data_IF_123142166130
#
_entry.id   IF_123142166130
#
_cell.length_a   1.000
_cell.length_b   1.000
_cell.length_c   1.000
_cell.angle_alpha   90.00
_cell.angle_beta   90.00
_cell.angle_gamma   90.00
#
_symmetry.space_group_name_H-M   'P 1'
#
loop_
_entity.id
_entity.type
_entity.pdbx_description
1 polymer ?
#
# COMPACT_ATOMS: atom_id res chain seq x y z
N UNK A 1 -7.81 28.02 -47.88
CA UNK A 1 -7.25 26.91 -47.60
C UNK A 1 -6.38 26.17 -47.89
N UNK A 2 -5.43 25.86 -46.57
CA UNK A 2 -4.76 25.51 -46.27
C UNK A 2 -3.88 24.17 -47.02
N UNK A 3 -2.95 24.00 -47.97
CA UNK A 3 -2.16 22.70 -48.24
C UNK A 3 -1.48 22.08 -47.13
N UNK A 4 -1.67 21.91 -45.71
CA UNK A 4 -0.97 21.00 -44.89
C UNK A 4 -1.77 20.06 -44.51
N UNK A 5 -2.59 19.54 -45.47
CA UNK A 5 -3.45 18.41 -44.90
C UNK A 5 -3.72 17.32 -46.21
N UNK A 6 -2.71 17.14 -47.29
CA UNK A 6 -2.74 15.79 -48.06
C UNK A 6 -1.67 14.69 -47.14
N UNK A 7 -3.30 14.17 -45.76
CA UNK A 7 -2.15 13.57 -45.47
C UNK A 7 -2.61 12.09 -46.12
N UNK A 8 -1.17 11.67 -46.51
CA UNK A 8 -1.00 10.06 -46.56
C UNK A 8 -1.82 9.35 -45.89
N UNK A 9 -3.13 8.86 -46.33
CA UNK A 9 -3.53 7.66 -45.57
C UNK A 9 -3.34 6.19 -45.84
N UNK A 10 -2.29 5.59 -45.05
CA UNK A 10 -1.64 4.28 -45.26
C UNK A 10 -2.72 3.75 -44.07
N UNK A 11 -3.41 2.68 -44.97
CA UNK A 11 -4.54 2.02 -43.98
C UNK A 11 -3.76 0.94 -42.73
N UNK A 12 -3.95 1.16 -41.75
CA UNK A 12 -2.98 0.76 -40.36
C UNK A 12 -2.75 -1.03 -40.77
N UNK A 13 -3.54 -1.85 -41.93
CA UNK A 13 -3.71 -2.95 -41.81
C UNK A 13 -2.53 -3.71 -43.27
N UNK A 14 -1.74 -2.33 -43.60
CA UNK A 14 -1.27 -2.41 -44.44
C UNK A 14 0.69 -2.49 -43.91
N UNK A 15 0.50 -1.55 -43.10
CA UNK A 15 2.02 -1.19 -42.39
C UNK A 15 2.02 -1.94 -41.58
N UNK A 16 1.14 -2.50 -40.62
CA UNK A 16 1.73 -3.36 -39.65
C UNK A 16 2.22 -5.05 -40.15
N UNK A 17 2.05 -5.81 -41.28
CA UNK A 17 2.94 -6.81 -41.65
C UNK A 17 4.00 -6.47 -42.08
N UNK A 18 4.45 -5.15 -42.94
CA UNK A 18 5.77 -4.98 -43.02
C UNK A 18 6.91 -4.84 -41.84
N UNK A 19 6.30 -4.09 -41.42
CA UNK A 19 6.94 -3.76 -40.04
C UNK A 19 7.17 -4.79 -39.13
N UNK A 20 6.81 -5.90 -38.93
CA UNK A 20 6.54 -7.05 -38.41
C UNK A 20 7.65 -7.92 -38.64
N UNK A 21 8.10 -7.50 -40.18
CA UNK A 21 9.37 -8.25 -40.96
C UNK A 21 10.68 -7.90 -39.97
N UNK A 22 10.61 -6.66 -39.87
CA UNK A 22 12.05 -6.24 -38.50
C UNK A 22 12.43 -6.51 -37.86
N UNK A 23 11.22 -7.81 -36.80
CA UNK A 23 11.48 -8.24 -35.74
C UNK A 23 12.04 -10.01 -36.05
N UNK A 24 12.79 -10.43 -35.13
CA UNK A 24 12.81 -11.81 -34.95
C UNK A 24 11.93 -12.58 -34.68
N UNK A 25 11.74 -13.48 -35.52
CA UNK A 25 10.07 -14.25 -34.75
C UNK A 25 10.53 -15.36 -33.89
N UNK A 26 10.22 -15.29 -32.98
CA UNK A 26 10.72 -15.57 -31.69
C UNK A 26 9.53 -17.02 -31.59
N UNK A 27 10.28 -18.78 -31.46
CA UNK A 27 10.02 -19.64 -31.05
C UNK A 27 9.37 -19.92 -29.92
N UNK A 28 8.32 -20.21 -29.28
CA UNK A 28 7.96 -20.53 -28.13
C UNK A 28 9.06 -21.26 -26.92
N UNK A 29 9.48 -20.38 -26.20
CA UNK A 29 9.75 -20.40 -24.89
C UNK A 29 11.43 -20.53 -24.69
N UNK A 30 12.01 -19.55 -25.25
CA UNK A 30 13.50 -18.87 -24.59
C UNK A 30 14.11 -17.39 -24.18
N UNK A 31 14.48 -17.94 -22.45
CA UNK A 31 15.03 -16.91 -21.91
C UNK A 31 14.42 -15.82 -21.21
N UNK A 32 13.93 -16.01 -20.82
CA UNK A 32 13.53 -15.60 -19.01
C UNK A 32 14.89 -14.94 -18.53
N UNK A 33 15.53 -13.74 -19.28
CA UNK A 33 16.60 -13.46 -18.86
C UNK A 33 16.61 -12.11 -17.99
N UNK A 34 17.28 -11.97 -16.69
CA UNK A 34 16.52 -10.87 -15.91
C UNK A 34 17.19 -9.79 -16.29
N UNK A 35 17.65 -9.44 -17.79
CA UNK A 35 18.49 -8.42 -18.05
C UNK A 35 17.60 -7.32 -19.44
N UNK A 36 17.80 -5.94 -19.29
CA UNK A 36 17.34 -5.39 -20.62
C UNK A 36 17.70 -6.16 -21.67
N UNK A 37 17.00 -6.02 -23.19
CA UNK A 37 17.38 -6.96 -24.16
C UNK A 37 17.24 -5.43 -24.88
N UNK A 38 18.55 -5.82 -25.76
CA UNK A 38 18.28 -4.06 -26.26
C UNK A 38 17.73 -4.82 -27.60
N UNK A 39 17.35 -3.19 -28.21
CA UNK A 39 16.33 -3.29 -29.80
C UNK A 39 17.40 -3.80 -30.61
N UNK A 40 18.75 -4.09 -30.19
CA UNK A 40 20.17 -4.62 -31.54
C UNK A 40 19.37 -6.36 -31.65
N UNK A 41 19.54 -6.52 -30.65
CA UNK A 41 18.57 -8.35 -30.24
C UNK A 41 17.63 -8.51 -31.41
N UNK A 42 16.28 -7.45 -30.48
CA UNK A 42 15.21 -7.89 -31.43
C UNK A 42 15.03 -7.58 -32.78
N UNK A 43 15.89 -7.00 -33.34
CA UNK A 43 15.77 -6.50 -34.92
C UNK A 43 15.95 -7.44 -35.81
N UNK A 44 15.69 -8.05 -36.77
CA UNK A 44 15.96 -9.11 -37.92
C UNK A 44 17.35 -8.78 -38.64
N UNK A 45 17.92 -7.57 -38.53
CA UNK A 45 19.05 -7.17 -39.77
C UNK A 45 20.33 -6.77 -38.42
N UNK A 46 20.50 -6.80 -37.52
CA UNK A 46 21.76 -6.81 -36.51
C UNK A 46 21.57 -7.67 -35.24
N UNK A 47 22.74 -7.75 -34.86
CA UNK A 47 22.67 -9.15 -33.66
C UNK A 47 22.77 -10.07 -34.21
N UNK A 48 23.10 -11.32 -33.32
CA UNK A 48 23.50 -12.94 -33.35
C UNK A 48 22.34 -13.15 -34.56
N UNK A 49 21.13 -12.71 -34.24
CA UNK A 49 20.21 -14.11 -35.27
C UNK A 49 19.54 -12.91 -36.23
N UNK A 50 20.47 -12.48 -37.41
CA UNK A 50 20.44 -11.16 -38.02
C UNK A 50 20.19 -12.00 -39.58
N UNK A 51 18.74 -12.40 -39.85
CA UNK A 51 17.84 -12.83 -40.88
C UNK A 51 17.79 -12.05 -42.31
N UNK A 52 17.70 -10.82 -41.79
CA UNK A 52 17.53 -9.40 -43.31
C UNK A 52 18.74 -8.80 -43.27
N UNK A 53 19.05 -8.77 -44.84
CA UNK A 53 20.20 -7.95 -44.97
C UNK A 53 19.89 -6.12 -45.16
N UNK A 54 20.94 -5.30 -45.45
CA UNK A 54 20.39 -4.20 -45.84
C UNK A 54 20.01 -4.23 -47.36
N UNK A 55 19.91 -4.80 -48.24
CA UNK A 55 18.72 -4.89 -49.34
C UNK A 55 17.71 -5.08 -48.89
N UNK A 56 17.06 -6.13 -47.99
CA UNK A 56 15.92 -6.56 -47.45
C UNK A 56 15.52 -5.32 -46.97
N UNK A 57 15.67 -4.80 -46.08
CA UNK A 57 15.68 -3.38 -45.25
C UNK A 57 15.26 -2.54 -46.29
N UNK A 58 15.83 -1.76 -47.27
CA UNK A 58 15.63 -1.11 -48.44
C UNK A 58 14.21 -1.96 -49.27
N UNK A 59 13.98 -3.02 -49.39
CA UNK A 59 12.95 -3.40 -50.05
C UNK A 59 11.74 -3.04 -49.43
N UNK A 60 11.90 -3.52 -48.04
CA UNK A 60 10.86 -2.82 -47.20
C UNK A 60 10.74 -1.65 -47.17
N UNK A 61 11.33 -0.43 -46.80
CA UNK A 61 10.93 -0.09 -46.93
C UNK A 61 10.48 0.92 -48.68
N UNK A 62 11.04 0.86 -49.48
CA UNK A 62 10.48 1.21 -51.01
C UNK A 62 9.40 0.36 -51.29
N UNK A 63 8.38 -0.70 -50.38
CA UNK A 63 7.39 -1.44 -50.43
C UNK A 63 6.16 -0.40 -49.44
N UNK A 64 6.99 0.21 -48.68
CA UNK A 64 6.39 0.85 -47.54
C UNK A 64 5.83 2.43 -48.24
N UNK A 65 6.96 2.98 -49.09
CA UNK A 65 6.63 4.83 -50.70
C UNK A 65 5.86 4.08 -51.23
N UNK A 66 5.74 2.73 -52.07
CA UNK A 66 4.97 2.42 -53.16
C UNK A 66 3.39 2.08 -52.73
N UNK A 67 3.04 1.68 -51.50
CA UNK A 67 1.87 1.75 -51.28
C UNK A 67 1.20 3.06 -50.29
N UNK A 68 2.18 3.65 -49.91
CA UNK A 68 2.24 5.20 -49.55
C UNK A 68 1.66 6.35 -50.86
N UNK A 69 2.32 5.99 -51.87
CA UNK A 69 1.98 6.29 -53.16
C UNK A 69 0.87 5.84 -53.94
N UNK A 70 0.67 4.52 -54.24
CA UNK A 70 -0.58 3.98 -54.13
C UNK A 70 -2.00 4.24 -53.80
N UNK A 71 -1.78 4.58 -52.65
CA UNK A 71 -2.94 4.73 -51.77
C UNK A 71 -3.30 6.67 -51.74
N UNK A 72 -2.30 7.79 -52.62
CA UNK A 72 -3.09 8.85 -52.86
C UNK A 72 -4.09 8.57 -53.81
N UNK A 73 -4.37 9.82 -54.20
CA UNK A 73 -5.59 10.04 -55.55
C UNK A 73 -5.11 10.00 -56.69
N UNK A 74 -5.42 9.59 -57.69
CA UNK A 74 -4.79 9.87 -58.96
C UNK A 74 -4.98 11.49 -59.37
N UNK A 75 -3.13 11.86 -59.36
CA UNK A 75 -2.76 12.88 -59.50
C UNK A 75 -2.56 14.12 -57.83
N UNK A 76 -2.93 13.04 -57.24
CA UNK A 76 -2.12 13.78 -55.74
C UNK A 76 -1.08 13.04 -55.24
N UNK A 77 -0.03 12.68 -56.20
CA UNK A 77 0.89 12.20 -55.75
C UNK A 77 1.54 12.81 -54.84
N UNK A 78 2.30 12.38 -53.56
CA UNK A 78 3.13 13.60 -52.46
C UNK A 78 4.38 13.77 -52.73
N UNK A 79 5.02 13.05 -53.72
CA UNK A 79 6.36 12.78 -54.52
C UNK A 79 6.49 13.11 -56.01
N UNK A 80 7.04 13.65 -56.78
CA UNK A 80 7.59 13.25 -57.95
C UNK A 80 8.61 11.77 -58.29
N UNK A 81 7.99 11.14 -59.75
CA UNK A 81 7.91 9.11 -59.17
C UNK A 81 9.72 9.25 -59.37
N UNK A 82 10.57 10.01 -59.71
CA UNK A 82 11.89 9.90 -59.64
C UNK A 82 12.58 10.08 -57.99
N UNK A 83 11.82 10.49 -57.03
CA UNK A 83 12.29 10.79 -56.10
C UNK A 83 11.33 9.53 -54.49
N UNK A 84 10.62 8.72 -55.42
CA UNK A 84 10.57 7.55 -54.62
C UNK A 84 11.45 6.47 -54.32
N UNK A 85 12.36 6.08 -54.79
CA UNK A 85 13.83 5.35 -54.30
C UNK A 85 14.97 6.07 -53.43
N UNK A 86 15.07 7.49 -53.41
CA UNK A 86 15.74 8.61 -52.41
C UNK A 86 14.91 8.31 -50.74
N UNK A 87 13.31 8.53 -51.08
CA UNK A 87 12.29 8.60 -49.67
C UNK A 87 12.37 7.36 -49.32
N UNK A 88 12.97 5.91 -50.00
CA UNK A 88 12.64 4.39 -49.66
C UNK A 88 14.14 4.31 -49.33
N UNK A 89 15.31 5.35 -49.90
CA UNK A 89 16.51 4.76 -49.20
C UNK A 89 16.78 5.76 -47.92
N UNK A 90 16.02 6.98 -48.02
CA UNK A 90 15.80 7.52 -46.52
C UNK A 90 15.25 7.12 -45.41
N UNK A 91 14.25 6.41 -45.74
CA UNK A 91 13.98 5.24 -44.52
C UNK A 91 13.95 3.87 -44.11
N UNK A 92 14.92 3.49 -45.41
CA UNK A 92 15.68 2.09 -44.93
C UNK A 92 16.76 2.70 -43.94
N UNK A 93 17.62 3.77 -44.20
CA UNK A 93 18.61 4.12 -43.17
C UNK A 93 18.46 4.48 -41.71
N UNK A 94 16.77 5.09 -41.60
CA UNK A 94 16.39 5.72 -40.69
C UNK A 94 15.89 4.88 -39.73
N UNK A 95 14.90 3.08 -40.51
CA UNK A 95 14.45 2.42 -40.03
C UNK A 95 16.41 1.54 -39.34
N UNK A 96 17.00 1.51 -40.04
CA UNK A 96 18.04 0.84 -39.68
C UNK A 96 18.82 1.64 -38.46
N UNK A 97 18.45 2.59 -37.92
CA UNK A 97 19.08 3.05 -37.07
C UNK A 97 18.20 2.57 -35.70
N UNK A 98 17.42 1.76 -35.63
CA UNK A 98 16.63 0.90 -34.63
C UNK A 98 17.75 0.13 -34.31
N UNK A 99 18.50 -0.22 -34.91
CA UNK A 99 19.46 -1.61 -34.29
C UNK A 99 20.44 -0.82 -33.66
N UNK A 100 21.10 0.18 -33.74
CA UNK A 100 21.77 1.06 -33.21
C UNK A 100 21.42 1.65 -32.07
N UNK A 101 20.73 2.10 -31.62
CA UNK A 101 19.93 2.77 -30.55
C UNK A 101 19.97 1.80 -29.02
N UNK A 102 20.79 2.53 -28.16
CA UNK A 102 21.21 2.25 -26.96
C UNK A 102 20.16 2.23 -25.82
N UNK A 103 18.79 1.25 -26.10
CA UNK A 103 17.32 1.21 -25.30
C UNK A 103 16.93 0.14 -25.81
N UNK A 104 16.26 -0.37 -24.49
CA UNK A 104 15.29 -1.56 -24.94
C UNK A 104 14.06 -1.30 -25.41
N UNK A 105 12.69 -2.81 -25.38
CA UNK A 105 11.70 -2.35 -25.95
C UNK A 105 10.67 -1.53 -25.06
N UNK A 106 10.88 -1.78 -23.56
CA UNK A 106 10.36 -1.17 -22.52
C UNK A 106 10.41 0.76 -22.37
N UNK A 107 11.98 0.85 -22.85
CA UNK A 107 12.04 2.17 -22.79
C UNK A 107 11.52 2.78 -24.58
N UNK A 108 11.13 2.23 -25.47
CA UNK A 108 10.57 2.69 -27.12
C UNK A 108 8.80 2.68 -26.40
N UNK A 109 8.50 1.80 -25.75
CA UNK A 109 7.07 1.99 -25.69
C UNK A 109 7.03 3.17 -24.86
N UNK A 110 7.43 3.30 -23.57
CA UNK A 110 7.11 4.52 -22.58
C UNK A 110 7.89 6.23 -23.36
N UNK A 111 8.72 6.09 -24.14
CA UNK A 111 9.22 6.99 -25.42
C UNK A 111 8.12 7.28 -26.32
N UNK A 112 6.80 6.95 -26.47
CA UNK A 112 6.05 7.12 -27.83
C UNK A 112 6.87 7.21 -28.96
N UNK A 113 5.41 6.72 -30.44
CA UNK A 113 5.55 6.65 -31.61
C UNK A 113 6.60 7.74 -32.20
N UNK A 114 6.38 8.57 -32.01
CA UNK A 114 6.47 9.93 -32.45
C UNK A 114 8.18 10.20 -31.63
N UNK A 115 7.62 10.65 -30.63
CA UNK A 115 9.51 10.53 -29.80
C UNK A 115 10.70 9.73 -30.50
N UNK A 116 10.26 8.43 -30.35
CA UNK A 116 10.86 7.19 -30.99
C UNK A 116 11.17 7.90 -32.73
N UNK A 117 10.33 8.24 -33.51
CA UNK A 117 10.68 9.05 -35.16
C UNK A 117 11.90 9.87 -35.18
N UNK A 118 11.84 10.71 -34.24
CA UNK A 118 12.70 11.79 -34.09
C UNK A 118 14.00 11.20 -33.34
N UNK A 119 14.00 10.49 -32.70
CA UNK A 119 15.23 9.77 -32.52
C UNK A 119 15.44 8.88 -33.02
N UNK A 120 14.79 8.07 -34.53
CA UNK A 120 15.78 7.90 -35.38
C UNK A 120 16.06 8.85 -36.52
N UNK A 121 15.35 9.86 -36.53
CA UNK A 121 15.46 10.81 -37.52
C UNK A 121 17.06 11.53 -37.23
N UNK A 122 17.15 11.76 -35.97
CA UNK A 122 18.48 12.24 -34.80
C UNK A 122 20.22 11.48 -34.91
N UNK A 123 19.63 10.07 -34.99
CA UNK A 123 20.56 9.05 -35.40
C UNK A 123 20.84 8.84 -36.81
N UNK A 124 19.98 9.13 -37.70
CA UNK A 124 20.65 9.01 -39.12
C UNK A 124 20.11 10.52 -39.89
N UNK A 125 20.98 11.64 -39.63
CA UNK A 125 21.24 12.61 -39.95
C UNK A 125 21.35 13.20 -41.42
N UNK A 126 21.66 12.33 -42.34
CA UNK A 126 22.08 12.52 -43.36
C UNK A 126 21.01 11.50 -44.55
N UNK A 127 20.13 11.05 -43.88
CA UNK A 127 19.26 10.14 -44.53
C UNK A 127 18.24 11.29 -45.38
N UNK A 128 18.18 12.06 -44.82
CA UNK A 128 17.12 13.23 -45.73
C UNK A 128 17.75 14.21 -46.53
N UNK A 129 19.08 14.47 -46.45
CA UNK A 129 20.01 15.76 -46.69
C UNK A 129 19.44 15.93 -48.49
N UNK A 130 19.37 14.96 -49.33
CA UNK A 130 19.29 15.49 -50.70
C UNK A 130 17.45 15.21 -51.12
N UNK A 131 16.76 15.41 -49.87
CA UNK A 131 15.53 15.15 -50.46
C UNK A 131 14.69 16.51 -50.65
N UNK A 132 13.40 16.53 -51.50
CA UNK A 132 12.98 17.58 -51.41
C UNK A 132 12.07 17.87 -50.44
N UNK A 133 11.05 19.08 -50.34
CA UNK A 133 10.48 19.06 -49.21
C UNK A 133 9.35 18.32 -48.83
N UNK A 134 8.76 18.16 -50.25
CA UNK A 134 8.02 16.95 -50.49
C UNK A 134 8.31 15.60 -49.77
N UNK A 135 9.04 15.23 -50.32
CA UNK A 135 9.67 13.68 -49.95
C UNK A 135 10.32 13.87 -48.41
N UNK A 136 10.32 14.55 -47.67
CA UNK A 136 10.96 14.72 -46.15
C UNK A 136 9.80 14.80 -45.32
N UNK A 137 8.70 15.37 -46.01
CA UNK A 137 7.40 15.49 -45.29
C UNK A 137 6.63 14.53 -45.26
N UNK A 138 6.56 13.21 -46.58
CA UNK A 138 6.93 11.54 -46.89
C UNK A 138 7.11 10.64 -45.79
N UNK A 139 8.55 10.96 -45.87
CA UNK A 139 9.10 10.15 -44.71
C UNK A 139 9.14 10.36 -43.19
N UNK A 140 9.23 11.42 -43.02
CA UNK A 140 8.62 11.91 -41.80
C UNK A 140 7.36 10.85 -41.59
N UNK A 141 6.51 10.91 -42.51
CA UNK A 141 4.78 10.76 -42.03
C UNK A 141 5.06 8.85 -42.25
N UNK A 142 5.77 7.94 -43.08
CA UNK A 142 6.18 6.99 -42.47
C UNK A 142 6.88 6.46 -41.69
N UNK A 143 8.17 7.04 -41.36
CA UNK A 143 8.37 6.96 -40.44
C UNK A 143 7.70 6.75 -38.73
N UNK A 144 6.99 8.47 -39.04
CA UNK A 144 6.32 8.18 -37.47
C UNK A 144 5.27 6.88 -37.59
N UNK A 145 4.67 6.75 -38.59
CA UNK A 145 3.50 5.32 -38.88
C UNK A 145 4.60 4.38 -38.42
N UNK A 146 5.35 4.06 -38.97
CA UNK A 146 6.51 2.93 -38.92
C UNK A 146 6.86 3.07 -36.99
N UNK A 147 7.05 3.60 -36.74
CA UNK A 147 7.09 3.84 -35.08
C UNK A 147 6.20 3.89 -34.22
N UNK A 148 5.06 4.38 -34.80
CA UNK A 148 3.85 3.64 -34.30
C UNK A 148 3.42 2.06 -34.00
N UNK A 149 3.51 1.30 -35.52
CA UNK A 149 3.56 0.01 -35.57
C UNK A 149 4.62 -0.93 -34.88
N UNK A 150 5.45 -0.20 -34.79
CA UNK A 150 6.81 -0.73 -33.46
C UNK A 150 6.70 -0.71 -31.90
N UNK A 151 5.94 0.59 -31.43
CA UNK A 151 5.22 0.31 -30.61
C UNK A 151 4.37 -0.57 -29.85
N UNK A 152 3.67 -0.35 -30.57
CA UNK A 152 2.06 -1.57 -31.15
C UNK A 152 2.67 -2.79 -30.73
N UNK A 153 3.87 -2.87 -31.50
CA UNK A 153 4.20 -4.45 -31.83
C UNK A 153 5.00 -4.78 -30.17
N UNK A 154 5.82 -4.19 -29.60
CA UNK A 154 6.05 -4.17 -28.28
C UNK A 154 5.44 -4.65 -27.29
N UNK A 155 4.00 -4.31 -27.18
CA UNK A 155 2.85 -4.38 -26.53
C UNK A 155 2.10 -5.66 -26.44
N UNK A 156 2.72 -6.22 -27.52
CA UNK A 156 2.08 -7.44 -27.41
C UNK A 156 2.37 -8.47 -26.98
N UNK A 157 3.78 -8.61 -27.51
CA UNK A 157 4.76 -9.59 -26.93
C UNK A 157 4.68 -9.95 -25.67
N UNK A 158 4.57 -11.11 -24.83
CA UNK A 158 4.03 -11.96 -23.56
C UNK A 158 5.38 -11.54 -22.88
N UNK A 159 6.55 -11.80 -23.28
CA UNK A 159 8.02 -10.93 -22.59
C UNK A 159 7.80 -10.04 -22.11
N UNK A 160 7.46 -8.67 -23.06
CA UNK A 160 7.10 -8.02 -22.41
C UNK A 160 6.15 -7.31 -21.20
N UNK A 161 5.48 -7.76 -21.22
CA UNK A 161 4.32 -7.48 -19.94
C UNK A 161 4.95 -7.50 -18.68
N UNK A 162 5.39 -9.12 -18.80
CA UNK A 162 6.79 -9.80 -17.36
C UNK A 162 7.83 -8.95 -17.00
N UNK A 163 8.42 -8.52 -18.16
CA UNK A 163 9.52 -7.19 -17.99
C UNK A 163 9.18 -6.23 -17.44
N UNK A 164 7.80 -5.90 -17.79
CA UNK A 164 7.37 -4.49 -17.60
C UNK A 164 7.06 -4.67 -15.94
N UNK A 165 6.38 -5.43 -15.80
CA UNK A 165 6.76 -5.86 -13.59
C UNK A 165 7.89 -5.97 -13.22
N UNK A 166 8.87 -6.55 -14.06
CA UNK A 166 10.40 -6.61 -12.98
C UNK A 166 10.53 -5.47 -13.49
N UNK A 167 10.99 -4.46 -14.26
CA UNK A 167 11.11 -3.00 -14.43
C UNK A 167 10.48 -1.84 -13.39
N UNK A 168 9.21 -1.78 -13.17
CA UNK A 168 8.60 -0.98 -12.03
C UNK A 168 8.89 -1.54 -10.87
N UNK A 169 9.19 -3.26 -10.37
CA UNK A 169 9.46 -3.81 -9.41
C UNK A 169 10.58 -2.82 -9.03
N UNK A 170 11.67 -2.77 -10.03
CA UNK A 170 12.95 -2.18 -9.67
C UNK A 170 13.01 -0.97 -9.36
N UNK A 171 12.02 -0.17 -10.28
CA UNK A 171 11.87 1.33 -10.19
C UNK A 171 11.38 1.30 -8.55
N UNK A 172 10.37 0.49 -7.66
CA UNK A 172 9.85 1.27 -6.73
C UNK A 172 10.50 1.08 -5.93
N UNK A 173 11.89 -0.20 -6.08
CA UNK A 173 12.93 -0.61 -5.01
C UNK A 173 14.24 0.79 -5.05
N UNK A 174 14.29 1.51 -6.59
CA UNK A 174 15.01 2.68 -6.22
C UNK A 174 14.51 3.67 -5.64
N UNK A 175 13.12 3.79 -6.19
CA UNK A 175 11.96 5.34 -4.92
C UNK A 175 12.67 4.92 -3.77
N UNK A 176 12.09 3.34 -3.29
CA UNK A 176 12.41 3.03 -1.28
C UNK A 176 13.70 3.63 -0.81
N UNK A 177 14.88 3.31 -1.75
CA UNK A 177 16.31 3.77 -1.49
C UNK A 177 16.42 4.97 -1.93
N UNK A 178 15.56 6.19 -2.20
CA UNK A 178 16.35 7.39 -2.47
C UNK A 178 14.79 7.85 -1.42
N UNK A 179 14.24 7.59 -1.00
CA UNK A 179 13.15 7.57 0.21
C UNK A 179 14.27 7.69 1.36
N UNK A 180 14.33 6.39 1.66
CA UNK A 180 15.83 5.82 2.98
C UNK A 180 16.47 6.98 2.87
N UNK A 181 17.45 7.17 1.72
CA UNK A 181 18.30 8.08 1.58
C UNK A 181 18.54 9.53 1.93
N UNK A 182 16.93 10.37 2.06
CA UNK A 182 16.33 11.30 1.89
C UNK A 182 16.63 11.20 3.60
N UNK A 183 15.54 10.38 4.14
CA UNK A 183 15.20 10.28 5.60
C UNK A 183 16.48 10.35 6.24
N UNK A 184 18.00 9.64 5.80
CA UNK A 184 19.15 9.29 6.18
C UNK A 184 19.74 10.85 5.89
N UNK A 185 20.09 11.51 4.82
CA UNK A 185 20.64 12.79 4.62
C UNK A 185 19.78 13.75 5.90
N UNK A 186 19.39 13.93 6.10
CA UNK A 186 18.32 14.76 7.06
C UNK A 186 17.51 14.73 7.92
N UNK A 187 18.08 14.62 9.49
CA UNK A 187 17.43 13.68 10.33
C UNK A 187 17.00 14.48 10.88
N UNK A 188 15.41 14.27 10.87
CA UNK A 188 14.47 15.63 11.06
C UNK A 188 14.09 14.54 12.22
N UNK A 189 13.51 15.28 13.35
CA UNK A 189 12.83 14.24 14.17
C UNK A 189 11.80 13.38 13.69
N UNK A 190 11.26 14.13 12.59
CA UNK A 190 10.17 12.67 12.34
C UNK A 190 11.01 11.91 11.39
N UNK A 191 11.72 11.55 11.12
CA UNK A 191 12.34 10.39 10.73
C UNK A 191 13.15 9.29 11.77
N UNK A 192 13.66 10.04 12.94
CA UNK A 192 13.73 9.39 14.01
C UNK A 192 12.66 9.01 15.07
N UNK A 193 11.68 9.50 14.86
CA UNK A 193 10.27 9.35 14.96
C UNK A 193 9.81 7.71 14.70
N UNK A 194 9.64 8.06 13.32
CA UNK A 194 9.67 6.92 12.21
C UNK A 194 9.92 5.64 12.69
N UNK A 195 11.06 5.83 12.34
CA UNK A 195 12.43 4.67 12.87
C UNK A 195 12.06 4.03 13.98
N UNK A 196 11.71 4.99 15.04
CA UNK A 196 11.83 4.55 16.52
C UNK A 196 10.12 3.73 16.80
N UNK A 197 9.18 4.44 16.18
CA UNK A 197 7.82 3.97 16.14
C UNK A 197 8.13 2.75 14.93
N UNK A 198 8.22 2.19 14.44
CA UNK A 198 8.80 0.98 13.31
C UNK A 198 9.39 -0.13 14.76
N UNK A 199 10.47 0.59 15.00
CA UNK A 199 11.04 -0.50 15.86
C UNK A 199 10.01 -0.53 17.33
N UNK A 200 9.24 0.49 17.81
CA UNK A 200 8.46 0.00 19.42
C UNK A 200 7.66 -1.41 18.36
N UNK A 201 6.76 -0.76 17.68
CA UNK A 201 5.71 -1.80 17.06
C UNK A 201 5.56 -3.33 17.17
N UNK A 202 7.35 -3.22 15.99
CA UNK A 202 7.81 -4.38 15.84
C UNK A 202 7.98 -5.05 17.34
N UNK A 203 8.40 -4.72 18.12
CA UNK A 203 8.36 -5.21 19.22
C UNK A 203 7.37 -5.22 20.16
N UNK A 204 6.19 -4.16 20.13
CA UNK A 204 4.86 -5.05 20.54
C UNK A 204 4.03 -6.09 20.05
N UNK A 205 4.76 -6.30 18.60
CA UNK A 205 3.69 -7.33 18.04
C UNK A 205 4.65 -8.48 18.62
N UNK A 206 5.99 -8.43 19.21
CA UNK A 206 6.46 -9.85 19.43
C UNK A 206 6.15 -10.33 20.50
N UNK A 207 6.01 -9.38 21.83
CA UNK A 207 5.49 -9.14 23.02
C UNK A 207 4.04 -9.50 23.71
N UNK A 208 2.85 -8.93 22.77
CA UNK A 208 1.84 -9.46 22.59
C UNK A 208 1.25 -10.18 22.14
N UNK A 209 1.86 -10.53 20.95
CA UNK A 209 1.40 -11.77 19.95
C UNK A 209 1.39 -13.12 20.83
N UNK A 210 1.37 -13.11 22.30
CA UNK A 210 1.14 -14.52 22.69
C UNK A 210 1.01 -14.35 23.96
N UNK A 211 -0.26 -15.60 23.76
CA UNK A 211 -1.04 -15.82 25.27
C UNK A 211 -0.36 -16.48 26.34
N UNK A 212 -0.18 -16.13 27.54
CA UNK A 212 -0.05 -17.05 28.55
C UNK A 212 -1.37 -16.94 29.60
N UNK A 213 -2.00 -18.49 29.31
CA UNK A 213 -3.14 -19.10 29.84
C UNK A 213 -2.85 -19.70 31.14
N UNK A 214 -3.44 -18.66 32.19
CA UNK A 214 -2.98 -19.35 33.92
C UNK A 214 -3.91 -20.66 34.19
N UNK A 215 -3.20 -21.79 34.80
CA UNK A 215 -4.38 -22.71 34.56
C UNK A 215 -4.63 -23.72 34.02
N UNK A 216 -4.13 -24.11 32.58
CA UNK A 216 -4.21 -24.95 32.03
C UNK A 216 -2.39 -25.78 31.86
N UNK A 217 -2.04 -26.85 32.50
CA UNK A 217 -1.31 -27.87 32.92
C UNK A 217 -1.99 -28.98 32.08
N UNK A 218 -2.11 -28.98 30.73
CA UNK A 218 -1.62 -29.94 29.87
C UNK A 218 -0.46 -30.50 29.62
N UNK A 219 -0.08 -32.06 30.08
CA UNK A 219 0.68 -32.93 29.52
C UNK A 219 0.88 -32.80 27.99
N UNK A 220 2.12 -31.84 27.44
CA UNK A 220 2.34 -31.00 26.32
C UNK A 220 1.70 -29.92 25.51
N UNK A 221 1.19 -29.42 26.53
CA UNK A 221 0.98 -28.16 25.79
C UNK A 221 1.99 -26.92 26.00
N UNK A 222 2.38 -26.26 24.94
CA UNK A 222 3.45 -25.04 24.75
C UNK A 222 3.05 -23.61 26.35
N UNK A 223 3.49 -23.49 27.12
CA UNK A 223 3.36 -22.06 28.07
C UNK A 223 3.33 -20.55 27.32
N UNK A 224 3.25 -20.80 25.74
CA UNK A 224 2.78 -19.46 25.14
C UNK A 224 2.37 -19.52 23.83
N UNK A 225 0.80 -18.96 23.55
CA UNK A 225 -0.06 -19.51 22.18
C UNK A 225 0.07 -18.34 21.99
N UNK A 226 0.11 -18.19 19.90
CA UNK A 226 -0.07 -17.02 19.35
C UNK A 226 -1.65 -16.74 19.23
N UNK A 227 -1.43 -15.23 19.81
CA UNK A 227 -2.54 -14.47 19.39
C UNK A 227 -3.52 -14.62 18.33
N UNK A 228 -3.53 -14.81 17.57
CA UNK A 228 -4.48 -14.78 16.46
C UNK A 228 -5.00 -16.08 16.10
N UNK A 229 -4.55 -17.28 17.08
CA UNK A 229 -5.19 -18.20 16.56
C UNK A 229 -6.22 -18.38 18.39
N UNK A 230 -5.89 -17.72 19.14
CA UNK A 230 -6.29 -17.70 20.66
C UNK A 230 -7.68 -16.50 20.81
N UNK A 231 -7.61 -15.16 19.91
CA UNK A 231 -8.61 -14.38 20.29
C UNK A 231 -9.62 -14.82 18.82
N UNK A 232 -10.91 -14.89 19.73
CA UNK A 232 -12.12 -14.81 19.40
C UNK A 232 -12.52 -13.89 19.67
N UNK A 233 -13.74 -12.80 18.63
CA UNK A 233 -14.29 -11.81 18.93
C UNK A 233 -15.29 -12.01 20.49
N UNK A 234 -14.70 -11.39 21.48
CA UNK A 234 -15.57 -10.88 22.69
C UNK A 234 -16.78 -9.85 22.33
N UNK A 235 -17.53 -10.62 22.86
CA UNK A 235 -18.60 -9.44 22.81
C UNK A 235 -18.99 -8.25 23.38
N UNK A 236 -19.33 -7.23 23.57
CA UNK A 236 -19.52 -5.77 24.06
C UNK A 236 -20.88 -5.17 23.58
N UNK A 237 -21.46 -4.95 25.06
CA UNK A 237 -22.76 -4.52 24.55
C UNK A 237 -22.68 -2.98 25.46
N UNK A 238 -22.87 -1.75 24.65
CA UNK A 238 -23.86 -0.81 25.72
C UNK A 238 -24.03 -0.71 26.85
N UNK A 239 -23.95 -0.30 27.84
CA UNK A 239 -24.83 0.35 28.81
C UNK A 239 -25.37 1.56 28.73
N UNK A 240 -27.16 1.09 28.51
CA UNK A 240 -27.79 2.27 28.45
C UNK A 240 -28.46 2.37 30.15
N UNK A 241 -27.61 4.17 30.51
CA UNK A 241 -28.10 4.49 31.78
C UNK A 241 -29.66 4.74 32.43
N UNK A 242 -30.07 3.84 32.95
CA UNK A 242 -30.91 3.89 33.72
C UNK A 242 -31.30 4.43 34.77
N UNK A 243 -31.96 5.62 34.03
CA UNK A 243 -31.89 6.74 34.88
C UNK A 243 -32.94 6.75 36.25
N UNK A 244 -32.52 7.20 37.76
CA UNK A 244 -33.33 6.55 39.02
C UNK A 244 -34.60 7.77 38.96
N UNK A 245 -34.41 8.69 38.48
CA UNK A 245 -35.41 9.96 38.10
C UNK A 245 -36.86 9.85 37.39
N UNK A 246 -36.73 8.80 36.60
CA UNK A 246 -38.40 9.19 35.64
C UNK A 246 -39.45 8.40 36.20
N UNK A 247 -40.54 8.72 37.08
CA UNK A 247 -41.67 9.34 37.19
C UNK A 247 -42.34 9.20 36.12
N UNK A 248 -42.70 8.21 35.26
CA UNK A 248 -43.88 8.47 34.37
C UNK A 248 -44.64 7.30 33.75
N UNK A 249 -45.88 6.51 33.92
CA UNK A 249 -46.58 5.85 33.13
C UNK A 249 -46.54 4.24 33.99
N UNK A 250 -47.58 4.34 35.37
CA UNK A 250 -48.31 3.56 35.24
C UNK A 250 -49.01 2.62 33.48
N UNK A 251 -48.73 1.69 32.83
CA UNK A 251 -50.20 1.01 32.14
C UNK A 251 -49.21 -0.28 31.51
N UNK A 252 -49.35 -1.87 31.59
CA UNK A 252 -49.25 -2.46 31.09
C UNK A 252 -48.28 -3.38 30.95
N UNK A 253 -48.37 -4.65 31.89
CA UNK A 253 -47.47 -5.82 31.03
C UNK A 253 -45.76 -5.78 30.45
N UNK A 254 -45.04 -5.03 31.21
CA UNK A 254 -44.01 -4.93 30.37
C UNK A 254 -43.12 -5.95 30.26
N UNK A 255 -42.72 -6.43 28.91
CA UNK A 255 -41.83 -7.51 28.47
C UNK A 255 -40.38 -6.69 28.86
N UNK A 256 -39.36 -7.24 29.72
CA UNK A 256 -38.30 -6.92 29.65
C UNK A 256 -37.69 -6.43 28.49
N UNK A 257 -37.14 -5.18 28.41
CA UNK A 257 -35.99 -4.56 27.53
C UNK A 257 -35.88 -5.07 26.94
N UNK A 258 -35.60 -6.09 25.58
CA UNK A 258 -34.56 -6.70 25.35
C UNK A 258 -32.88 -6.60 25.21
N UNK A 259 -32.43 -7.32 25.70
CA UNK A 259 -31.13 -6.95 26.12
C UNK A 259 -30.22 -6.48 24.38
N UNK A 260 -29.63 -5.63 24.75
CA UNK A 260 -29.18 -4.86 23.63
C UNK A 260 -28.53 -5.28 22.63
N UNK A 261 -28.36 -5.47 21.44
CA UNK A 261 -27.45 -6.52 20.37
C UNK A 261 -26.33 -6.16 20.82
N UNK A 262 -25.59 -7.49 20.99
CA UNK A 262 -24.15 -7.59 21.55
C UNK A 262 -23.46 -7.86 20.10
N UNK A 263 -22.71 -6.90 20.20
CA UNK A 263 -21.49 -6.57 19.40
C UNK A 263 -20.34 -7.09 19.47
N UNK A 264 -19.31 -7.32 18.21
CA UNK A 264 -18.09 -7.82 18.56
C UNK A 264 -17.53 -6.54 19.03
N UNK A 265 -16.45 -6.51 20.48
CA UNK A 265 -16.03 -5.76 21.02
C UNK A 265 -15.08 -5.03 20.11
N UNK A 266 -14.24 -5.84 19.27
CA UNK A 266 -13.41 -4.94 18.70
C UNK A 266 -13.93 -4.02 17.27
N UNK A 267 -15.37 -4.26 17.18
CA UNK A 267 -16.26 -3.47 15.91
C UNK A 267 -16.80 -2.27 16.79
N UNK A 268 -17.43 -2.79 18.28
CA UNK A 268 -17.86 -1.45 19.09
C UNK A 268 -16.90 -0.67 19.55
N UNK A 269 -15.85 -0.89 19.46
CA UNK A 269 -14.55 0.10 20.22
C UNK A 269 -14.47 0.69 18.70
N UNK A 270 -14.19 0.74 17.58
CA UNK A 270 -14.30 1.31 16.25
C UNK A 270 -14.90 2.79 16.30
N UNK A 271 -15.88 3.01 16.70
CA UNK A 271 -16.78 4.54 16.54
C UNK A 271 -16.21 5.19 17.96
N UNK A 272 -15.90 4.62 18.88
CA UNK A 272 -15.84 5.29 20.18
C UNK A 272 -14.09 5.85 20.62
N UNK A 273 -14.04 6.99 20.96
CA UNK A 273 -12.74 7.67 21.39
C UNK A 273 -12.50 7.19 22.60
N UNK A 274 -13.19 7.12 23.52
CA UNK A 274 -13.04 7.12 24.87
C UNK A 274 -14.28 5.64 25.57
N UNK A 275 -13.39 4.62 26.31
CA UNK A 275 -14.28 3.97 26.48
C UNK A 275 -13.70 3.40 27.66
N UNK A 276 -14.76 3.08 28.56
CA UNK A 276 -14.42 2.60 29.75
C UNK A 276 -15.13 0.69 29.78
N UNK A 277 -14.12 -0.11 29.66
CA UNK A 277 -14.25 -1.78 29.30
C UNK A 277 -14.44 -2.38 30.73
N UNK A 278 -15.78 -2.49 31.05
CA UNK A 278 -16.42 -3.33 32.49
C UNK A 278 -16.50 -4.74 31.55
N UNK A 279 -15.99 -5.73 32.56
CA UNK A 279 -15.98 -7.30 32.90
C UNK A 279 -15.74 -7.91 33.82
N UNK A 280 -16.03 -8.67 34.25
CA UNK A 280 -15.65 -10.02 35.05
C UNK A 280 -14.55 -10.32 35.22
N UNK A 281 -13.99 -11.35 35.89
CA UNK A 281 -12.74 -11.85 36.37
C UNK A 281 -12.72 -13.27 35.05
N UNK A 282 -11.49 -13.27 34.17
CA UNK A 282 -11.59 -14.17 32.96
C UNK A 282 -12.45 -13.52 31.96
N UNK A 283 -13.23 -12.30 32.10
CA UNK A 283 -13.74 -12.35 30.61
C UNK A 283 -13.09 -11.55 29.61
N UNK A 284 -11.77 -11.62 29.71
CA UNK A 284 -10.70 -11.51 28.21
C UNK A 284 -10.04 -10.01 27.83
N UNK A 285 -10.62 -9.35 29.46
CA UNK A 285 -10.19 -7.87 29.33
C UNK A 285 -8.60 -7.31 28.43
N UNK A 286 -8.11 -8.40 29.45
CA UNK A 286 -6.53 -7.86 29.13
C UNK A 286 -6.11 -8.86 27.79
N UNK A 287 -6.80 -9.56 27.62
CA UNK A 287 -6.65 -10.15 25.90
C UNK A 287 -7.45 -9.33 25.15
N UNK A 288 -8.22 -8.49 24.95
CA UNK A 288 -8.64 -7.27 24.52
C UNK A 288 -7.73 -6.34 24.49
N UNK A 289 -7.45 -5.94 25.24
CA UNK A 289 -6.39 -5.14 25.58
C UNK A 289 -4.95 -5.70 24.30
N UNK A 290 -4.79 -6.98 24.47
CA UNK A 290 -3.61 -7.84 23.76
C UNK A 290 -3.66 -7.35 22.06
N UNK A 291 -4.88 -7.91 21.73
CA UNK A 291 -5.82 -7.91 20.76
C UNK A 291 -5.42 -6.47 19.83
N UNK A 292 -5.99 -5.16 20.34
CA UNK A 292 -6.14 -4.10 20.19
C UNK A 292 -4.67 -3.70 19.93
N UNK A 293 -3.37 -3.65 20.73
CA UNK A 293 -2.23 -3.81 20.75
C UNK A 293 -1.43 -4.28 19.47
N UNK A 294 -1.78 -5.82 19.24
CA UNK A 294 -1.15 -6.13 18.37
C UNK A 294 -1.71 -5.78 16.48
N UNK A 295 -2.66 -5.26 17.17
CA UNK A 295 -4.06 -4.62 15.89
C UNK A 295 -3.18 -3.74 15.33
N UNK A 296 -2.70 -2.30 15.78
CA UNK A 296 -1.87 -1.91 15.50
C UNK A 296 -0.32 -1.62 14.33
N UNK A 297 0.12 -3.41 14.93
CA UNK A 297 1.05 -3.35 14.03
C UNK A 297 1.52 -4.32 12.79
N UNK A 298 -0.46 -4.49 12.35
CA UNK A 298 -0.35 -5.65 11.14
C UNK A 298 -1.11 -4.23 10.28
N UNK A 299 -0.99 -4.36 8.85
CA UNK A 299 -1.25 -3.85 7.32
C UNK A 299 -3.18 -3.89 7.74
N UNK A 300 -3.77 -3.02 6.79
CA UNK A 300 -5.60 -2.88 7.22
C UNK A 300 -5.76 -4.24 6.54
N UNK A 301 -5.22 -4.58 5.36
CA UNK A 301 -5.84 -6.07 4.71
C UNK A 301 -5.34 -7.07 5.54
N UNK A 302 -4.77 -7.22 6.42
CA UNK A 302 -4.60 -8.43 7.16
C UNK A 302 -5.25 -8.68 8.43
N UNK A 303 -5.85 -7.30 9.31
CA UNK A 303 -6.31 -7.01 10.71
C UNK A 303 -7.86 -7.41 10.38
N UNK A 304 -8.63 -7.78 11.01
CA UNK A 304 -10.71 -6.85 10.99
C UNK A 304 -10.19 -5.61 12.03
N UNK A 305 -9.48 -4.89 11.93
CA UNK A 305 -9.18 -3.50 12.58
C UNK A 305 -8.48 -2.33 12.16
N UNK A 306 -8.87 -2.66 10.71
CA UNK A 306 -8.07 -1.44 9.71
C UNK A 306 -8.06 -0.16 10.49
N UNK A 307 -9.26 0.06 11.04
CA UNK A 307 -9.33 1.85 11.62
C UNK A 307 -8.12 2.39 12.89
N UNK A 308 -7.31 0.94 13.11
CA UNK A 308 -6.34 1.18 13.99
C UNK A 308 -5.11 1.29 13.48
N UNK A 309 -4.72 1.05 12.18
CA UNK A 309 -3.70 1.17 10.95
C UNK A 309 -2.86 2.53 11.41
N UNK A 310 -1.79 2.82 11.51
CA UNK A 310 -0.87 3.92 12.08
C UNK A 310 -1.30 4.37 13.18
N UNK A 311 -1.99 3.99 13.97
CA UNK A 311 -2.19 4.00 15.67
C UNK A 311 -0.90 3.24 16.21
N UNK A 312 0.08 4.05 17.67
CA UNK A 312 0.65 3.52 18.41
C UNK A 312 -0.12 3.27 19.57
N UNK A 313 -0.10 2.31 20.04
CA UNK A 313 -0.50 1.54 21.30
C UNK A 313 0.67 1.79 22.40
N UNK A 314 -0.07 2.41 23.40
CA UNK A 314 0.93 2.47 24.51
C UNK A 314 -0.19 1.69 25.76
N UNK A 315 0.16 0.36 25.83
CA UNK A 315 -0.17 -0.83 27.21
C UNK A 315 -0.08 -0.10 28.28
N UNK A 316 -0.92 0.29 29.18
CA UNK A 316 -0.39 0.56 30.75
C UNK A 316 -0.97 -0.05 31.44
N UNK A 317 -0.73 -1.21 32.23
CA UNK A 317 -1.02 -1.86 33.13
C UNK A 317 -1.06 -1.02 34.62
N UNK A 318 -1.74 -0.75 34.95
CA UNK A 318 -2.25 0.15 36.39
C UNK A 318 -1.57 -0.62 37.50
N UNK A 319 -0.98 -1.75 37.76
CA UNK A 319 -0.48 -2.56 38.70
C UNK A 319 0.84 -2.60 38.52
N UNK A 320 1.54 -2.28 37.32
CA UNK A 320 2.66 -1.96 37.09
C UNK A 320 3.54 -0.29 37.18
N UNK A 321 2.28 0.09 36.89
CA UNK A 321 2.30 1.83 37.06
C UNK A 321 2.17 2.71 38.58
N UNK A 322 1.57 1.89 39.22
CA UNK A 322 1.51 1.89 40.85
C UNK A 322 2.65 1.68 41.56
N UNK A 323 3.35 0.35 41.08
CA UNK A 323 4.79 0.37 41.88
C UNK A 323 5.74 1.44 41.64
N UNK A 324 5.77 2.65 40.59
CA UNK A 324 6.49 3.02 40.72
C UNK A 324 6.24 4.92 41.51
N UNK A 325 7.13 5.44 42.20
CA UNK A 325 6.56 6.79 42.94
C UNK A 325 5.59 7.59 42.42
N UNK A 326 5.35 7.75 41.19
CA UNK A 326 4.63 8.86 40.37
C UNK A 326 4.11 7.82 38.85
N UNK A 327 2.74 7.95 38.86
CA UNK A 327 2.24 7.88 37.82
C UNK A 327 2.63 8.59 36.66
N UNK A 328 2.92 7.82 35.36
CA UNK A 328 4.23 8.59 34.35
C UNK A 328 3.65 9.48 33.36
N UNK A 329 4.42 10.94 33.38
CA UNK A 329 4.32 11.32 32.00
C UNK A 329 4.15 10.95 30.60
N UNK A 330 3.76 11.14 29.53
CA UNK A 330 3.96 10.77 28.35
C UNK A 330 5.59 10.22 28.08
N UNK A 331 6.65 11.40 28.18
CA UNK A 331 7.88 11.05 28.00
C UNK A 331 8.36 9.25 28.69
N UNK A 332 7.28 9.24 29.71
CA UNK A 332 8.02 8.09 30.68
C UNK A 332 7.22 6.70 30.52
N UNK A 333 6.22 6.84 30.00
CA UNK A 333 5.25 5.80 29.61
C UNK A 333 5.83 4.29 29.73
N UNK A 334 7.05 4.55 28.26
CA UNK A 334 7.57 3.07 27.82
C UNK A 334 8.59 2.93 29.07
N UNK A 335 9.53 3.76 29.58
CA UNK A 335 10.20 3.25 30.77
C UNK A 335 9.09 2.66 32.31
N UNK A 336 8.58 3.29 32.42
CA UNK A 336 7.59 2.95 33.86
C UNK A 336 7.03 1.95 33.39
N UNK A 337 6.36 1.17 32.41
CA UNK A 337 6.37 0.08 31.98
C UNK A 337 6.79 -1.05 31.48
N UNK A 338 8.63 -0.60 32.09
CA UNK A 338 9.55 -1.79 31.85
C UNK A 338 10.17 -2.02 30.35
N UNK A 339 9.73 -1.30 29.34
CA UNK A 339 9.96 -1.17 28.05
C UNK A 339 11.37 -1.36 27.83
N UNK A 340 12.01 -2.24 27.01
CA UNK A 340 13.74 -2.14 26.77
C UNK A 340 13.85 -1.42 26.07
N UNK A 341 12.90 -0.85 25.37
CA UNK A 341 13.13 0.53 24.06
C UNK A 341 12.93 1.88 24.24
N UNK A 342 12.96 1.92 25.86
CA UNK A 342 12.53 3.22 26.25
C UNK A 342 13.81 4.19 26.44
N UNK A 343 15.32 3.67 26.34
CA UNK A 343 16.59 4.16 26.62
C UNK A 343 16.28 4.64 25.03
N UNK A 344 16.23 4.26 23.83
CA UNK A 344 16.42 4.48 22.78
C UNK A 344 15.15 5.67 22.09
N UNK A 345 14.05 5.86 22.66
CA UNK A 345 13.09 6.44 22.96
C UNK A 345 13.72 8.17 22.21
N UNK A 346 13.32 8.67 21.26
CA UNK A 346 13.68 9.95 20.92
C UNK A 346 12.46 11.23 21.69
N UNK A 347 13.34 12.36 22.28
CA UNK A 347 12.88 12.76 23.30
C UNK A 347 11.48 13.83 22.66
N UNK A 348 10.67 13.57 23.48
CA UNK A 348 9.36 14.31 23.21
C UNK A 348 8.09 13.53 22.72
N UNK A 349 8.62 12.11 21.76
CA UNK A 349 8.13 11.35 20.84
C UNK A 349 6.53 11.11 21.27
N UNK A 350 6.36 10.53 23.07
CA UNK A 350 4.95 9.80 23.13
C UNK A 350 4.15 11.39 22.97
N UNK A 351 4.87 12.80 23.43
CA UNK A 351 3.70 13.48 23.63
C UNK A 351 3.48 13.73 21.87
N UNK A 352 4.36 13.79 20.81
CA UNK A 352 4.34 14.38 19.16
C UNK A 352 3.09 13.27 19.21
N UNK A 353 3.37 12.00 19.59
CA UNK A 353 2.54 11.09 18.60
C UNK A 353 1.08 11.26 19.36
N UNK A 354 0.62 11.80 20.45
CA UNK A 354 -0.38 12.19 21.01
C UNK A 354 -1.13 13.25 20.47
N UNK A 355 -0.60 14.56 20.61
CA UNK A 355 -0.69 15.51 19.81
C UNK A 355 -0.96 15.24 18.21
N UNK A 356 -0.59 14.30 17.92
CA UNK A 356 -0.94 13.73 16.21
C UNK A 356 -2.06 13.07 16.32
N UNK A 357 -3.10 13.00 17.25
CA UNK A 357 -3.76 12.52 17.52
C UNK A 357 -3.79 11.04 17.33
N UNK A 358 -2.18 10.21 17.22
CA UNK A 358 -2.40 8.56 16.45
C UNK A 358 -2.26 7.51 17.88
N UNK A 359 -2.01 7.76 19.15
CA UNK A 359 -2.05 7.55 20.35
C UNK A 359 -3.21 6.43 20.58
N UNK A 360 -3.11 5.15 20.95
CA UNK A 360 -4.17 4.38 21.92
C UNK A 360 -3.44 4.22 22.99
N UNK A 361 -4.46 4.74 23.73
CA UNK A 361 -4.14 4.12 25.03
C UNK A 361 -4.93 3.45 25.83
N UNK A 362 -4.07 2.36 26.23
CA UNK A 362 -4.81 1.18 26.67
C UNK A 362 -4.58 0.87 28.68
N UNK A 363 -5.27 1.47 28.93
CA UNK A 363 -4.73 1.43 30.81
C UNK A 363 -5.90 0.30 30.97
N UNK A 364 -4.95 -0.45 31.48
CA UNK A 364 -5.48 -2.53 32.17
C UNK A 364 -5.57 -2.33 33.80
N UNK A 365 -6.59 -2.90 34.02
CA UNK A 365 -6.70 -3.51 35.21
C UNK A 365 -6.79 -2.12 36.26
N UNK A 366 -8.20 -1.47 36.15
CA UNK A 366 -8.29 -0.49 37.67
C UNK A 366 -8.92 -1.33 38.80
N UNK A 367 -9.31 -2.18 38.37
CA UNK A 367 -9.73 -3.35 39.55
C UNK A 367 -8.37 -3.66 40.34
N UNK A 368 -7.41 -3.42 39.99
CA UNK A 368 -6.06 -4.15 40.34
C UNK A 368 -5.27 -2.70 41.28
N UNK A 369 -5.63 -1.67 41.71
CA UNK A 369 -5.68 -0.38 42.15
C UNK A 369 -6.06 -0.48 43.36
N UNK A 370 -5.86 -0.07 44.73
CA UNK A 370 -6.64 -0.10 46.16
C UNK A 370 -7.26 1.03 45.73
N UNK A 371 -8.64 1.23 46.37
CA UNK A 371 -9.68 2.54 46.43
C UNK A 371 -8.72 3.78 46.71
N UNK A 372 -8.14 4.35 47.83
CA UNK A 372 -7.29 4.91 48.17
C UNK A 372 -6.64 5.57 46.72
N UNK A 373 -6.13 4.87 46.13
CA UNK A 373 -5.18 5.39 44.78
C UNK A 373 -6.33 5.07 43.47
N UNK A 374 -6.95 5.24 43.15
CA UNK A 374 -8.24 5.47 42.28
C UNK A 374 -8.58 6.76 42.05
N UNK A 375 -8.28 7.68 42.90
CA UNK A 375 -8.61 9.60 42.42
C UNK A 375 -7.57 9.73 42.10
N UNK A 376 -6.15 9.31 42.68
CA UNK A 376 -5.17 9.79 42.07
C UNK A 376 -4.94 9.47 40.04
N UNK A 377 -5.99 8.03 40.47
CA UNK A 377 -5.58 7.56 39.12
C UNK A 377 -6.79 8.61 38.11
N UNK A 378 -7.88 8.82 38.44
CA UNK A 378 -8.26 9.51 37.77
C UNK A 378 -8.08 11.11 37.47
N UNK A 379 -7.36 11.52 38.57
CA UNK A 379 -6.82 12.77 38.54
C UNK A 379 -5.93 12.87 37.55
N UNK A 380 -4.39 11.71 37.36
CA UNK A 380 -3.76 11.50 36.15
C UNK A 380 -4.52 11.34 34.62
N UNK A 381 -5.37 10.56 34.83
CA UNK A 381 -6.30 10.30 33.53
C UNK A 381 -6.94 11.85 33.28
N UNK A 382 -7.48 13.01 33.77
CA UNK A 382 -7.85 14.14 33.44
C UNK A 382 -6.76 15.00 33.08
N UNK A 383 -5.62 14.96 33.60
CA UNK A 383 -4.77 15.59 33.60
C UNK A 383 -3.96 15.00 31.83
N UNK A 384 -4.21 13.96 31.69
CA UNK A 384 -3.70 13.12 30.32
C UNK A 384 -4.82 13.83 29.07
N UNK A 385 -5.66 13.92 29.58
CA UNK A 385 -7.04 14.29 28.63
C UNK A 385 -6.82 16.08 28.35
N UNK A 386 -6.79 16.69 29.39
CA UNK A 386 -6.51 17.62 29.24
C UNK A 386 -5.68 19.02 28.62
N UNK A 387 -4.35 17.51 28.40
CA UNK A 387 -3.07 18.20 27.75
C UNK A 387 -3.37 17.85 26.28
N UNK A 388 -4.24 16.74 26.16
CA UNK A 388 -4.56 16.24 24.68
C UNK A 388 -5.97 16.45 23.68
N UNK A 389 -6.86 17.40 24.17
CA UNK A 389 -7.64 17.35 23.59
C UNK A 389 -8.24 17.60 22.61
N UNK A 390 -7.75 18.38 21.48
CA UNK A 390 -8.43 18.28 20.21
C UNK A 390 -7.68 17.34 19.41
N UNK A 391 -7.26 16.09 19.87
CA UNK A 391 -6.23 14.84 19.33
C UNK A 391 -7.06 13.71 19.34
N UNK A 392 -7.31 13.35 17.75
CA UNK A 392 -8.40 11.90 17.81
C UNK A 392 -7.95 11.30 18.57
N UNK A 393 -7.16 10.70 19.36
CA UNK A 393 -6.82 9.47 20.25
C UNK A 393 -7.43 8.51 21.05
N UNK A 394 -7.27 7.70 20.65
CA UNK A 394 -8.47 6.20 21.44
C UNK A 394 -8.01 6.01 22.92
N UNK A 395 -8.67 6.15 24.00
CA UNK A 395 -8.93 5.40 25.39
C UNK A 395 -9.56 4.66 25.35
N UNK A 396 -8.81 3.45 26.13
CA UNK A 396 -9.37 2.46 26.50
C UNK A 396 -9.01 2.56 28.39
N UNK A 397 -10.27 2.68 29.17
CA UNK A 397 -9.96 1.91 30.37
C UNK A 397 -10.13 0.31 31.09
N UNK A 398 -9.88 -0.31 31.15
CA UNK A 398 -10.18 -1.87 31.90
C UNK A 398 -10.28 -2.01 33.07
N UNK A 399 -11.34 -2.65 33.56
CA UNK A 399 -12.21 -2.39 35.13
C UNK A 399 -13.29 -3.50 35.19
N UNK A 400 -13.11 -4.02 36.33
CA UNK A 400 -14.50 -5.35 37.11
C UNK A 400 -15.51 -4.45 37.30
N UNK A 401 -16.80 -4.85 37.59
CA UNK A 401 -18.16 -4.23 37.41
C UNK A 401 -18.51 -3.57 38.94
N UNK A 402 -16.96 -4.43 39.81
CA UNK A 402 -17.33 -4.04 41.45
C UNK A 402 -16.29 -2.94 41.81
N UNK A 403 -15.00 -2.76 40.92
CA UNK A 403 -14.29 -1.97 41.20
C UNK A 403 -14.44 -0.24 41.06
N UNK A 404 -15.32 0.19 40.20
CA UNK A 404 -15.41 1.47 40.27
C UNK A 404 -17.49 1.95 40.39
N UNK A 405 -17.79 2.87 41.23
CA UNK A 405 -19.25 3.22 40.69
C UNK A 405 -19.74 3.60 39.30
N UNK A 406 -20.82 3.41 38.96
CA UNK A 406 -21.82 3.48 37.82
C UNK A 406 -21.09 4.91 37.23
N UNK A 407 -20.67 5.62 36.20
CA UNK A 407 -21.02 6.47 35.60
C UNK A 407 -19.35 7.26 36.31
N UNK A 408 -18.17 6.54 36.69
CA UNK A 408 -16.81 6.75 37.17
C UNK A 408 -16.38 7.76 36.14
N UNK A 409 -16.45 7.54 34.85
CA UNK A 409 -16.10 8.56 33.99
C UNK A 409 -16.55 9.12 32.90
N UNK A 410 -18.16 9.33 33.28
CA UNK A 410 -19.37 10.03 32.32
C UNK A 410 -18.75 11.00 32.17
N UNK A 411 -18.20 11.98 33.07
CA UNK A 411 -18.11 13.28 33.17
C UNK A 411 -16.41 13.85 32.48
N UNK A 412 -15.81 12.44 32.24
CA UNK A 412 -14.62 12.45 30.91
C UNK A 412 -15.42 12.43 29.46
N UNK A 413 -16.45 12.44 29.13
CA UNK A 413 -17.10 11.76 28.64
C UNK A 413 -16.57 10.40 27.52
N UNK A 414 -16.47 9.00 28.58
CA UNK A 414 -16.33 7.56 28.75
C UNK A 414 -17.61 7.37 27.98
N UNK A 415 -17.72 6.78 27.23
CA UNK A 415 -18.71 5.47 26.57
C UNK A 415 -18.23 4.31 27.52
N UNK A 416 -19.34 3.47 28.10
CA UNK A 416 -19.36 2.33 29.35
C UNK A 416 -19.56 1.15 28.26
N UNK A 417 -19.20 0.15 28.11
CA UNK A 417 -19.29 -1.06 27.32
C UNK A 417 -18.67 -2.27 28.52
N UNK A 418 -19.84 -2.99 28.29
CA UNK A 418 -19.93 -4.39 29.37
C UNK A 418 -19.17 -5.48 28.18
N UNK A 419 -18.25 -6.16 28.94
CA UNK A 419 -17.94 -7.66 28.14
C UNK A 419 -18.07 -8.64 28.59
N UNK A 420 -18.71 -9.31 27.47
CA UNK A 420 -19.69 -10.32 27.82
C UNK A 420 -19.36 -11.50 27.23
N UNK A 421 -19.38 -12.35 28.70
CA UNK A 421 -18.59 -13.53 28.79
C UNK A 421 -19.33 -14.21 27.22
N UNK A 422 -17.97 -15.63 26.90
CA UNK A 422 -18.39 -15.90 25.68
C UNK A 422 -19.46 -16.81 25.62
N UNK A 423 -20.29 -16.74 24.81
CA UNK A 423 -21.38 -18.09 24.31
C UNK A 423 -20.99 -19.16 24.29
N UNK A 424 -22.07 -20.23 24.46
CA UNK A 424 -21.64 -21.80 23.66
C UNK A 424 -21.18 -21.71 22.09
N UNK A 425 -21.61 -21.50 20.77
CA UNK A 425 -21.11 -21.23 19.88
C UNK A 425 -19.80 -20.77 19.79
N UNK A 426 -19.19 -19.23 20.72
CA UNK A 426 -17.79 -19.00 20.42
C UNK A 426 -16.87 -19.86 21.56
N UNK A 427 -17.39 -20.81 22.61
CA UNK A 427 -16.74 -21.54 23.23
C UNK A 427 -16.54 -22.90 22.61
N UNK A 428 -17.58 -23.53 21.35
CA UNK A 428 -17.27 -24.54 21.05
C UNK A 428 -16.31 -23.83 19.63
N UNK A 429 -16.46 -22.82 18.99
CA UNK A 429 -15.34 -22.14 18.35
C UNK A 429 -13.54 -22.08 18.56
N UNK A 430 -13.54 -21.75 19.80
CA UNK A 430 -12.43 -21.51 20.46
C UNK A 430 -12.09 -23.34 20.60
N UNK A 431 -12.66 -23.69 20.83
CA UNK A 431 -12.05 -25.60 20.99
C UNK A 431 -11.90 -25.72 19.85
N UNK A 432 -12.48 -25.84 18.63
CA UNK A 432 -12.48 -26.67 17.71
C UNK A 432 -11.04 -25.72 17.19
N UNK A 433 -10.59 -24.32 17.00
CA UNK A 433 -9.30 -23.83 16.55
C UNK A 433 -8.33 -24.13 17.73
N UNK A 434 -8.94 -24.53 18.84
CA UNK A 434 -7.93 -24.83 19.95
C UNK A 434 -6.77 -26.57 19.51
N UNK A 435 -8.09 -27.28 19.02
CA UNK A 435 -7.60 -28.28 18.77
C UNK A 435 -7.39 -29.03 17.06
N UNK A 436 -7.28 -27.63 16.35
CA UNK A 436 -6.82 -27.76 14.94
C UNK A 436 -5.71 -27.46 14.44
#
# INVERSE_FOLDING_TARGET
>A
MDPSTAGVRLASAVVGPLVRKLFVREGPGAALTGAPVRLSALVSFRGEKRTLTAKDLHQLAAELVRRAVDAAGPGERPVPADEDTAVADALAASLGALGDLDMDDAQAVQLGATALAARLTAAAPHATRDLSQGAEELHRTLLTTSCLHIVHFFTQRSTFVARTLVQQSRGLDTLIDRVDTLIARQPSVHAADAVFARDYLRYIARKHSRLTIYGIDLTNSPDRWPLDAAYLSLRAAPRHHTDPGGLTHLDGLGAEPAPPPLEPADRALAHLDRVLLRGVAGSGKSTLVQWLAVGCTREPAETPLPHLYGRIPFVLPLRTLHRADALPTPDRFLSTVGCPLAGSQPPGWAERVLTAGRGLLLVDGLDEIPEADRRRTLDWLRDLLDAFPDSPNLWMVTTRPSAVREDWLAAENFTEQTLAPMGREEVAAFIARWHA
#
